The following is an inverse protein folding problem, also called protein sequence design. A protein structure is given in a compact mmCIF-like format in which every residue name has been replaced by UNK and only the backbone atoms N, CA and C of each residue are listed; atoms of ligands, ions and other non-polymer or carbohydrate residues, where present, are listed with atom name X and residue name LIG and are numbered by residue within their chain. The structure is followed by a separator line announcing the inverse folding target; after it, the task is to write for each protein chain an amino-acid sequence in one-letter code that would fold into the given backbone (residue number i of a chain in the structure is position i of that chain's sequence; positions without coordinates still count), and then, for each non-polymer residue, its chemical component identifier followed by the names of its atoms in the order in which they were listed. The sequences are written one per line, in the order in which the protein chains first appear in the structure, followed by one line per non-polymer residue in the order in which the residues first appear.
data_IF_769249346519
#
_entry.id   IF_769249346519
#
_cell.length_a   1.000
_cell.length_b   1.000
_cell.length_c   1.000
_cell.angle_alpha   90.00
_cell.angle_beta   90.00
_cell.angle_gamma   90.00
#
_symmetry.space_group_name_H-M   'P 1'
#
loop_
_entity.id
_entity.type
_entity.pdbx_description
1 polymer ?
#
# COMPACT_ATOMS: atom_id res chain seq x y z
N UNK A 1 3.57 -24.50 8.07
CA UNK A 1 3.11 -23.54 7.59
C UNK A 1 2.79 -22.80 8.46
N UNK A 2 3.54 -21.54 8.91
CA UNK A 2 3.48 -20.73 10.23
C UNK A 2 2.21 -20.12 9.39
N UNK A 3 0.94 -19.54 9.44
CA UNK A 3 0.11 -18.55 8.98
C UNK A 3 0.36 -17.69 9.61
N UNK A 4 1.05 -16.55 9.14
CA UNK A 4 1.73 -15.52 9.74
C UNK A 4 0.33 -14.41 10.42
N UNK A 5 -0.66 -14.71 10.82
CA UNK A 5 -1.42 -13.94 11.78
C UNK A 5 -1.04 -12.24 11.84
N UNK A 6 -1.33 -11.70 10.94
CA UNK A 6 -1.13 -10.51 10.61
C UNK A 6 -2.09 -9.79 11.88
N UNK A 7 -1.38 -9.48 12.82
CA UNK A 7 -2.08 -8.63 14.02
C UNK A 7 -3.30 -7.50 13.38
N UNK A 8 -4.42 -8.20 14.36
CA UNK A 8 -4.93 -6.73 14.91
C UNK A 8 -5.19 -5.56 15.52
N UNK A 9 -5.38 -4.65 14.75
CA UNK A 9 -5.38 -3.14 15.78
C UNK A 9 -6.78 -2.58 16.26
N UNK A 10 -7.00 -2.21 17.40
CA UNK A 10 -8.25 -1.32 17.62
C UNK A 10 -8.14 0.50 17.38
N UNK A 11 -8.49 0.60 17.14
CA UNK A 11 -8.40 2.37 16.42
C UNK A 11 -10.19 2.78 17.29
N UNK A 12 -9.88 3.89 18.53
CA UNK A 12 -10.91 4.78 18.96
C UNK A 12 -11.26 5.68 17.78
N UNK A 13 -12.62 5.53 17.22
CA UNK A 13 -12.86 7.18 16.28
C UNK A 13 -13.78 7.43 17.49
N UNK A 14 -14.54 8.94 16.99
CA UNK A 14 -15.32 9.54 17.41
C UNK A 14 -16.97 8.99 17.42
N UNK A 15 -17.06 8.11 16.52
CA UNK A 15 -18.25 6.91 16.79
C UNK A 15 -18.46 5.70 17.31
N UNK A 16 -16.95 5.51 18.01
CA UNK A 16 -16.85 3.90 18.12
C UNK A 16 -15.41 3.27 17.83
N UNK A 17 -15.01 1.75 18.44
CA UNK A 17 -14.33 1.23 18.29
C UNK A 17 -14.32 0.55 16.62
N UNK A 18 -13.36 0.49 15.68
CA UNK A 18 -12.75 0.08 14.70
C UNK A 18 -11.64 -1.07 14.87
N UNK A 19 -11.94 -2.06 14.20
CA UNK A 19 -10.86 -2.98 14.26
C UNK A 19 -10.25 -3.21 12.99
N UNK A 20 -8.72 -3.32 12.72
CA UNK A 20 -8.34 -3.45 11.25
C UNK A 20 -6.98 -4.00 11.27
N UNK A 21 -6.98 -4.83 10.13
CA UNK A 21 -5.73 -5.45 10.47
C UNK A 21 -4.79 -4.52 10.01
N UNK A 22 -2.78 -4.65 10.16
CA UNK A 22 -2.25 -3.27 10.77
C UNK A 22 -1.72 -2.68 9.40
N UNK A 23 -1.94 -3.28 8.05
CA UNK A 23 -1.61 -3.53 7.23
C UNK A 23 -2.54 -2.52 6.81
N UNK A 24 -3.99 -2.55 6.67
CA UNK A 24 -4.98 -1.35 6.50
C UNK A 24 -5.48 -0.45 7.53
N UNK A 25 -4.49 -0.57 8.62
CA UNK A 25 -4.56 0.56 9.22
C UNK A 25 -3.41 1.70 9.25
N UNK A 26 -2.50 1.04 8.33
CA UNK A 26 -1.24 1.71 7.64
C UNK A 26 -1.42 2.31 6.13
N UNK A 27 -2.44 1.68 5.51
CA UNK A 27 -2.98 2.30 4.21
C UNK A 27 -3.67 3.61 4.63
N UNK A 28 -4.64 3.48 5.56
CA UNK A 28 -5.63 4.43 6.17
C UNK A 28 -4.48 5.81 6.47
N UNK A 29 -3.35 5.69 6.90
CA UNK A 29 -2.09 7.05 6.91
C UNK A 29 -1.57 7.10 5.66
N UNK A 30 -2.25 6.40 4.42
CA UNK A 30 -1.47 6.57 2.97
C UNK A 30 0.04 5.57 3.15
N UNK A 31 0.43 5.01 3.87
CA UNK A 31 1.57 3.94 4.07
C UNK A 31 1.18 3.12 3.21
N UNK A 32 1.72 2.67 2.21
CA UNK A 32 1.82 1.39 1.29
C UNK A 32 2.99 0.15 1.70
N UNK A 33 3.19 -0.96 2.17
CA UNK A 33 4.21 -1.64 2.19
C UNK A 33 4.74 -3.09 0.78
N UNK A 34 5.66 -2.84 0.16
CA UNK A 34 6.32 -3.72 -0.79
C UNK A 34 7.29 -4.33 -0.01
N UNK A 35 6.94 -5.61 0.27
CA UNK A 35 7.53 -6.39 1.53
C UNK A 35 7.97 -7.67 0.76
N UNK A 36 7.79 -7.96 -0.06
CA UNK A 36 8.05 -9.11 -0.84
C UNK A 36 8.81 -8.71 -2.06
N UNK A 37 9.24 -10.15 -2.96
CA UNK A 37 9.24 -10.39 -4.34
C UNK A 37 8.10 -9.84 -5.33
N UNK A 38 8.63 -9.02 -6.32
CA UNK A 38 7.57 -8.18 -7.01
C UNK A 38 6.99 -9.46 -8.48
N UNK A 39 5.91 -9.94 -7.80
CA UNK A 39 5.49 -10.34 -9.33
C UNK A 39 4.22 -9.68 -9.96
N UNK A 40 3.39 -10.40 -10.62
CA UNK A 40 1.57 -9.32 -11.01
C UNK A 40 1.10 -9.25 -10.12
N UNK A 41 0.55 -10.26 -9.11
CA UNK A 41 -0.39 -10.33 -8.29
C UNK A 41 -0.19 -9.30 -6.72
N UNK A 42 0.67 -9.27 -6.46
CA UNK A 42 1.70 -8.22 -5.56
C UNK A 42 1.25 -6.59 -6.56
N UNK A 43 1.80 -6.36 -7.78
CA UNK A 43 1.98 -5.13 -8.08
C UNK A 43 0.51 -4.87 -8.62
N UNK A 44 -0.72 -5.75 -8.58
CA UNK A 44 -1.69 -5.24 -8.90
C UNK A 44 -2.19 -5.23 -7.32
N UNK A 45 -1.64 -5.58 -6.74
CA UNK A 45 -2.38 -5.12 -5.34
C UNK A 45 -1.90 -3.36 -5.00
N UNK A 46 -0.29 -3.41 -5.20
CA UNK A 46 0.16 -1.93 -4.64
C UNK A 46 -0.70 -0.70 -5.83
N UNK A 47 -0.75 -1.39 -6.94
CA UNK A 47 -1.90 -0.02 -8.02
C UNK A 47 -2.74 0.08 -7.49
N UNK A 48 -3.54 -1.07 -7.44
CA UNK A 48 -4.89 -0.82 -6.63
C UNK A 48 -4.79 0.16 -5.17
N UNK A 49 -3.72 0.06 -4.89
CA UNK A 49 -3.66 0.86 -3.53
C UNK A 49 -3.38 2.71 -3.41
N UNK A 50 -2.49 2.23 -4.47
CA UNK A 50 -2.13 3.97 -5.18
C UNK A 50 -3.39 4.78 -5.68
N UNK A 51 -4.17 4.01 -6.38
CA UNK A 51 -5.10 4.76 -7.02
C UNK A 51 -6.26 4.85 -6.50
N UNK A 52 -6.51 3.90 -4.99
CA UNK A 52 -7.39 4.13 -4.05
C UNK A 52 -7.00 5.20 -3.28
N UNK A 53 -5.84 5.20 -2.92
CA UNK A 53 -4.86 6.85 -2.11
C UNK A 53 -5.33 8.10 -2.54
N UNK A 54 -5.14 8.46 -4.24
CA UNK A 54 -5.36 9.26 -5.12
C UNK A 54 -6.46 9.45 -5.41
N UNK A 55 -7.98 8.75 -5.11
CA UNK A 55 -9.14 9.07 -5.06
C UNK A 55 -9.85 9.09 -4.00
N UNK A 56 -9.40 9.09 -2.92
CA UNK A 56 -9.02 9.39 -1.47
C UNK A 56 -8.89 10.88 -1.10
N UNK A 57 -8.12 11.21 -1.51
CA UNK A 57 -7.01 12.81 -1.56
C UNK A 57 -6.08 12.92 -2.74
N UNK A 58 -6.04 13.48 -3.19
CA UNK A 58 -5.26 13.31 -4.60
C UNK A 58 -4.12 15.02 -4.23
N UNK A 59 -4.14 15.60 -3.30
CA UNK A 59 -3.29 16.29 -2.61
C UNK A 59 -2.25 16.14 -1.64
N UNK A 60 -2.26 14.95 -1.25
CA UNK A 60 -1.71 14.16 -0.01
C UNK A 60 -0.65 13.40 -0.54
N UNK A 61 0.34 13.27 -0.24
CA UNK A 61 1.72 12.47 -0.44
C UNK A 61 0.91 11.04 -0.12
N UNK A 62 2.26 9.94 -0.70
CA UNK A 62 2.36 8.62 -0.09
C UNK A 62 2.97 7.90 -0.11
N UNK A 63 3.44 7.37 1.23
CA UNK A 63 4.54 6.56 1.45
C UNK A 63 4.68 5.37 0.89
N UNK A 64 5.42 4.89 0.45
CA UNK A 64 5.81 3.32 -0.21
C UNK A 64 7.49 2.86 0.87
N UNK A 65 6.60 2.14 1.50
CA UNK A 65 8.43 1.61 1.91
C UNK A 65 8.45 0.18 1.27
N UNK A 66 9.97 -0.17 0.45
CA UNK A 66 10.22 -1.00 0.00
C UNK A 66 11.17 -1.53 0.32
N UNK A 67 10.91 -3.23 0.93
CA UNK A 67 11.97 -4.51 1.38
C UNK A 67 11.41 -5.20 -0.08
N UNK A 68 12.11 -5.14 -0.74
CA UNK A 68 11.67 -6.01 -1.55
C UNK A 68 13.47 -6.85 -2.67
N UNK A 69 13.75 -8.12 -2.59
CA UNK A 69 14.98 -8.41 -3.49
C UNK A 69 14.40 -7.96 -4.78
N UNK A 70 13.20 -7.71 -5.85
CA UNK A 70 12.98 -7.47 -7.30
C UNK A 70 12.25 -8.46 -7.44
N UNK A 71 12.50 -8.70 -9.00
CA UNK A 71 11.41 -9.61 -9.51
C UNK A 71 10.90 -9.31 -10.92
N UNK A 72 9.54 -9.79 -11.24
CA UNK A 72 9.40 -9.29 -12.49
C UNK A 72 9.03 -7.94 -13.45
N UNK A 73 10.25 -7.61 -14.27
CA UNK A 73 10.33 -6.17 -14.63
C UNK A 73 9.54 -5.37 -15.20
N UNK A 74 8.35 -6.38 -16.02
CA UNK A 74 6.59 -5.56 -16.13
C UNK A 74 5.80 -5.69 -14.87
N UNK A 75 6.19 -6.09 -13.80
CA UNK A 75 5.50 -6.21 -12.73
C UNK A 75 5.64 -4.48 -12.13
N UNK A 76 7.18 -4.30 -11.96
CA UNK A 76 8.11 -3.33 -11.50
C UNK A 76 7.38 -2.11 -12.34
N UNK A 77 7.63 -2.08 -13.87
CA UNK A 77 6.78 -1.06 -14.61
C UNK A 77 5.60 -0.73 -14.13
N UNK A 78 4.76 -1.46 -13.93
CA UNK A 78 3.16 -1.27 -13.56
C UNK A 78 2.71 -0.25 -12.70
N UNK A 79 3.73 -0.93 -11.59
CA UNK A 79 3.72 0.11 -10.64
C UNK A 79 4.47 1.77 -10.50
N UNK A 80 5.83 2.05 -11.73
CA UNK A 80 6.67 2.47 -11.63
C UNK A 80 5.84 3.34 -12.55
N UNK A 81 5.16 3.41 -13.40
CA UNK A 81 3.80 3.93 -14.03
C UNK A 81 2.79 4.78 -13.41
N UNK A 82 2.27 3.79 -12.64
CA UNK A 82 1.36 4.40 -11.68
C UNK A 82 1.50 5.34 -11.05
N UNK A 83 2.87 5.10 -10.27
CA UNK A 83 3.45 6.23 -9.45
C UNK A 83 3.79 7.74 -10.27
N UNK A 84 4.14 7.18 -11.20
CA UNK A 84 4.02 8.78 -12.33
C UNK A 84 2.78 9.62 -12.60
N UNK A 85 1.80 8.13 -12.56
CA UNK A 85 0.66 8.81 -13.26
C UNK A 85 -0.50 9.50 -12.14
N UNK A 86 -0.30 9.10 -11.44
CA UNK A 86 -1.00 9.56 -9.71
C UNK A 86 -0.85 10.91 -9.57
N UNK A 87 -1.40 11.85 -9.43
CA UNK A 87 -1.42 12.90 -8.96
C UNK A 87 -0.24 13.31 -7.46
N UNK A 88 -0.72 12.49 -6.56
CA UNK A 88 0.16 12.56 -5.47
C UNK A 88 1.82 12.40 -5.34
N UNK A 89 2.30 13.06 -4.58
CA UNK A 89 3.64 13.13 -4.45
C UNK A 89 4.01 11.66 -3.73
N UNK A 90 4.46 10.35 -4.52
CA UNK A 90 5.06 9.23 -3.70
C UNK A 90 6.92 9.27 -3.16
N UNK A 91 6.47 9.20 -2.19
CA UNK A 91 7.90 9.68 -1.43
C UNK A 91 8.10 7.42 -0.63
N UNK A 92 9.61 6.99 -1.05
CA UNK A 92 9.98 6.06 -1.17
C UNK A 92 11.61 5.88 0.14
#
# INVERSE_FOLDING_TARGET
MHANLVPIVIEQTGRGERAYDIYSRLLRDRIIILGTGIGDDLANLIVAQLLFLESEDPEKDIYVYINSPGGSVTAGLAIYDTMQYIKPEVST
#
